data_IF_356409276838
#
_entry.id   IF_356409276838
#
_cell.length_a   1.000
_cell.length_b   1.000
_cell.length_c   1.000
_cell.angle_alpha   90.00
_cell.angle_beta   90.00
_cell.angle_gamma   90.00
#
_symmetry.space_group_name_H-M   'P 1'
#
loop_
_entity.id
_entity.type
_entity.pdbx_description
1 polymer ?
#
# COMPACT_ATOMS: atom_id res chain seq x y z
N UNK A 1 -23.85 28.27 -7.94
CA UNK A 1 -22.63 28.16 -7.12
C UNK A 1 -21.89 27.97 -8.82
N UNK A 2 -20.82 28.92 -8.56
CA UNK A 2 -19.85 28.74 -9.48
C UNK A 2 -18.97 27.47 -8.63
N UNK A 3 -18.59 26.60 -9.35
CA UNK A 3 -17.34 25.55 -9.88
C UNK A 3 -16.34 26.44 -9.47
N UNK A 4 -15.71 26.49 -8.05
CA UNK A 4 -14.18 26.84 -8.52
C UNK A 4 -13.48 25.88 -8.86
N UNK A 5 -12.63 26.51 -9.82
CA UNK A 5 -11.58 25.52 -10.58
C UNK A 5 -10.61 24.63 -9.69
N UNK A 6 -10.91 23.65 -10.18
CA UNK A 6 -10.00 22.22 -9.43
C UNK A 6 -8.59 22.19 -10.32
N UNK A 7 -7.34 22.74 -9.20
CA UNK A 7 -6.04 22.42 -9.43
C UNK A 7 -5.97 21.22 -9.12
N UNK A 8 -4.67 21.00 -9.75
CA UNK A 8 -4.02 19.40 -9.92
C UNK A 8 -3.59 19.28 -8.66
N UNK A 9 -2.49 19.92 -7.81
CA UNK A 9 -2.34 20.24 -6.35
C UNK A 9 -3.39 20.08 -5.22
N UNK A 10 -3.72 20.52 -5.52
CA UNK A 10 -5.53 20.83 -4.60
C UNK A 10 -6.06 18.81 -5.32
N UNK A 11 -5.97 18.67 -6.31
CA UNK A 11 -7.04 17.39 -6.37
C UNK A 11 -6.78 16.05 -5.74
N UNK A 12 -4.98 16.25 -6.08
CA UNK A 12 -4.38 14.97 -5.16
C UNK A 12 -4.23 14.72 -3.83
N UNK A 13 -4.14 16.44 -3.28
CA UNK A 13 -3.77 16.51 -2.31
C UNK A 13 -1.97 16.63 -1.81
N UNK A 14 -1.19 17.21 -2.90
CA UNK A 14 0.09 17.04 -2.89
C UNK A 14 1.04 17.54 -2.23
N UNK A 15 -0.04 18.56 -1.27
CA UNK A 15 0.80 19.55 -0.09
C UNK A 15 0.87 18.21 0.99
N UNK A 16 0.16 16.88 1.03
CA UNK A 16 0.28 16.03 2.11
C UNK A 16 0.96 14.77 1.59
N UNK A 17 1.11 14.67 0.28
CA UNK A 17 1.58 13.09 -0.13
C UNK A 17 2.76 13.86 -0.28
N UNK A 18 3.02 14.73 -0.24
CA UNK A 18 5.42 15.43 -0.57
C UNK A 18 5.49 15.83 0.11
N UNK A 19 4.78 16.02 1.24
CA UNK A 19 5.61 16.47 2.35
C UNK A 19 5.40 15.52 4.02
N UNK A 20 5.27 14.02 3.12
CA UNK A 20 4.91 12.91 4.46
C UNK A 20 6.24 12.39 4.36
N UNK A 21 7.69 12.87 3.53
CA UNK A 21 8.64 12.07 3.68
C UNK A 21 9.67 12.68 4.69
N UNK A 22 10.19 11.86 5.98
CA UNK A 22 10.56 12.36 7.03
C UNK A 22 12.12 11.68 7.62
N UNK A 23 13.00 11.39 6.88
CA UNK A 23 14.18 10.85 6.91
C UNK A 23 14.28 10.63 8.55
N UNK A 24 14.95 9.56 9.09
CA UNK A 24 14.81 9.96 10.56
C UNK A 24 16.89 10.13 10.47
N UNK A 25 17.43 9.43 9.72
CA UNK A 25 19.26 9.43 9.36
C UNK A 25 20.06 11.32 8.71
N UNK A 26 18.60 11.89 8.66
CA UNK A 26 19.17 13.12 8.24
C UNK A 26 18.44 14.12 9.60
N UNK A 27 17.99 13.52 10.80
CA UNK A 27 17.61 14.53 11.82
C UNK A 27 19.13 14.85 12.83
N UNK A 28 19.57 15.79 13.30
CA UNK A 28 20.81 16.21 14.10
C UNK A 28 21.30 15.03 15.30
N UNK A 29 22.29 14.53 14.97
CA UNK A 29 22.66 13.75 15.80
C UNK A 29 22.85 12.26 14.96
N UNK A 30 22.72 11.83 13.76
CA UNK A 30 22.77 10.76 12.92
C UNK A 30 23.23 11.19 11.85
N UNK A 31 24.25 10.13 11.31
CA UNK A 31 24.75 10.23 10.53
C UNK A 31 24.19 9.80 9.22
N UNK A 32 23.68 11.12 8.10
CA UNK A 32 23.22 10.65 7.04
C UNK A 32 22.95 9.80 5.77
N UNK A 33 21.93 8.83 5.57
CA UNK A 33 21.67 7.76 5.15
C UNK A 33 20.76 8.33 4.13
N UNK A 34 21.85 8.22 2.62
CA UNK A 34 20.77 8.46 1.28
C UNK A 34 19.53 7.77 0.75
N UNK A 35 19.88 6.90 0.41
CA UNK A 35 18.78 5.86 1.04
C UNK A 35 17.67 5.28 1.40
N UNK A 36 17.64 6.03 2.45
CA UNK A 36 16.16 6.15 3.53
C UNK A 36 15.06 6.54 2.54
N UNK A 37 15.25 7.81 2.20
CA UNK A 37 14.40 8.31 0.99
C UNK A 37 13.63 7.16 0.17
N UNK A 38 14.23 6.78 -0.17
CA UNK A 38 13.56 5.76 -1.13
C UNK A 38 13.26 4.72 -0.38
N UNK A 39 13.52 4.08 0.38
CA UNK A 39 13.02 2.83 1.68
C UNK A 39 11.62 4.24 1.83
N UNK A 40 11.71 5.14 2.23
CA UNK A 40 10.07 5.67 2.54
C UNK A 40 9.29 5.93 1.41
N UNK A 41 9.74 6.79 0.40
CA UNK A 41 9.16 6.47 -0.77
C UNK A 41 8.10 5.02 -1.58
N UNK A 42 9.28 4.29 -1.38
CA UNK A 42 8.55 2.79 -1.66
C UNK A 42 7.39 2.04 -0.87
N UNK A 43 7.93 2.33 0.42
CA UNK A 43 6.81 1.63 1.19
C UNK A 43 5.82 2.77 1.14
N UNK A 44 5.34 4.27 0.90
CA UNK A 44 4.20 5.35 0.75
C UNK A 44 4.09 4.85 -0.18
N UNK A 45 4.56 4.07 -1.78
CA UNK A 45 3.42 3.74 -3.11
C UNK A 45 2.95 2.11 -2.62
N UNK A 46 3.52 1.45 -2.06
CA UNK A 46 3.28 0.31 -1.90
C UNK A 46 1.78 0.18 -0.53
N UNK A 47 1.81 1.37 0.03
CA UNK A 47 0.43 1.48 1.13
C UNK A 47 -0.32 2.25 0.10
N UNK A 48 -0.53 3.03 -0.94
CA UNK A 48 -1.13 3.99 -1.37
C UNK A 48 -2.24 2.55 -2.85
N UNK A 49 -1.03 1.71 -3.17
CA UNK A 49 -1.83 0.69 -3.92
C UNK A 49 -2.34 0.00 -3.19
N UNK A 50 -2.13 -0.21 -1.62
CA UNK A 50 -3.02 -1.02 -0.70
C UNK A 50 -4.33 -0.32 -0.71
N UNK A 51 -4.20 0.97 -0.27
CA UNK A 51 -5.20 1.65 0.13
C UNK A 51 -6.19 1.08 -1.52
N UNK A 52 -5.84 1.20 -2.56
CA UNK A 52 -6.45 0.75 -3.96
C UNK A 52 -7.38 -0.60 -3.69
N UNK A 53 -6.51 -1.03 -3.40
CA UNK A 53 -6.31 -3.04 -3.70
C UNK A 53 -8.06 -2.71 -2.78
N UNK A 54 -7.66 -2.41 -1.76
CA UNK A 54 -8.69 -2.65 -0.51
C UNK A 54 -10.44 -2.05 -0.97
N UNK A 55 -9.94 -0.44 -1.60
CA UNK A 55 -11.34 -0.18 -2.16
C UNK A 55 -11.66 -0.97 -3.55
N UNK A 56 -11.12 -1.76 -4.12
CA UNK A 56 -11.70 -2.51 -5.16
C UNK A 56 -12.43 -3.56 -4.75
N UNK A 57 -11.75 -4.17 -3.16
CA UNK A 57 -12.65 -5.13 -2.41
C UNK A 57 -13.24 -4.58 -1.88
N UNK A 58 -13.97 -4.16 -1.20
CA UNK A 58 -15.11 -3.65 -0.61
C UNK A 58 -16.23 -2.85 -1.28
N UNK A 59 -15.96 -2.90 -3.24
CA UNK A 59 -16.94 -2.91 -3.69
C UNK A 59 -17.00 -3.94 -4.00
N UNK A 60 -16.35 -5.33 -4.68
CA UNK A 60 -16.22 -6.74 -4.81
C UNK A 60 -17.69 -7.23 -3.67
N UNK A 61 -16.66 -7.11 -2.18
CA UNK A 61 -17.41 -7.73 -1.55
C UNK A 61 -18.54 -7.23 -1.22
N UNK A 62 -19.08 -6.02 -1.19
CA UNK A 62 -20.02 -5.35 -1.29
C UNK A 62 -21.44 -5.73 -2.54
N UNK A 63 -20.87 -6.24 -3.38
CA UNK A 63 -22.02 -7.25 -4.35
C UNK A 63 -21.92 -8.70 -4.33
N UNK A 64 -21.29 -9.69 -3.45
CA UNK A 64 -21.09 -10.63 -3.26
C UNK A 64 -21.75 -10.93 -1.80
N UNK A 65 -21.97 -9.86 -0.78
CA UNK A 65 -23.08 -9.62 0.34
C UNK A 65 -24.98 -9.49 0.06
N UNK A 66 -25.11 -9.66 -1.46
CA UNK A 66 -26.81 -9.11 -1.81
C UNK A 66 -27.13 -10.50 -1.25
N UNK A 67 -28.35 -10.79 -1.03
CA UNK A 67 -28.77 -11.97 -0.70
C UNK A 67 -28.95 -12.55 -2.01
N UNK A 68 -29.24 -12.12 -3.40
CA UNK A 68 -29.54 -12.59 -4.13
C UNK A 68 -28.16 -11.77 -5.39
N UNK A 69 -27.88 -12.54 -6.34
CA UNK A 69 -26.40 -12.28 -7.07
C UNK A 69 -27.31 -12.60 -8.86
N UNK A 70 -27.63 -11.47 -9.51
CA UNK A 70 -27.16 -11.86 -10.95
C UNK A 70 -26.36 -12.04 -11.64
N UNK A 71 -25.79 -13.33 -12.14
CA UNK A 71 -24.77 -13.20 -12.74
C UNK A 71 -24.81 -12.68 -14.02
N UNK A 72 -25.62 -11.95 -14.92
CA UNK A 72 -26.15 -11.47 -16.07
C UNK A 72 -25.95 -9.77 -15.84
N UNK A 73 -25.90 -9.39 -14.34
CA UNK A 73 -25.83 -7.86 -14.15
C UNK A 73 -24.73 -7.01 -14.33
N UNK A 74 -24.71 -5.91 -14.21
CA UNK A 74 -23.56 -5.04 -14.64
C UNK A 74 -22.69 -5.32 -13.57
N UNK A 75 -22.96 -5.53 -12.60
CA UNK A 75 -22.19 -5.84 -11.24
C UNK A 75 -21.24 -6.61 -11.13
N UNK A 76 -21.98 -7.74 -12.25
CA UNK A 76 -21.12 -8.68 -11.98
C UNK A 76 -19.73 -8.87 -13.04
N UNK A 77 -19.89 -7.63 -14.29
CA UNK A 77 -19.09 -7.35 -15.46
C UNK A 77 -17.87 -5.95 -14.55
N UNK A 78 -18.51 -5.31 -13.30
CA UNK A 78 -18.11 -4.48 -12.61
C UNK A 78 -17.02 -5.34 -11.80
N UNK A 79 -16.83 -7.00 -10.73
CA UNK A 79 -16.63 -7.50 -10.15
C UNK A 79 -15.42 -7.82 -10.82
N UNK A 80 -15.15 -8.45 -12.32
CA UNK A 80 -14.65 -9.24 -13.24
C UNK A 80 -13.54 -8.12 -13.18
N UNK A 81 -13.75 -6.85 -13.93
CA UNK A 81 -13.23 -5.86 -14.13
C UNK A 81 -11.93 -5.12 -13.53
N UNK A 82 -12.61 -4.93 -11.71
CA UNK A 82 -12.05 -4.77 -10.47
C UNK A 82 -11.02 -5.67 -10.03
N UNK A 83 -11.38 -7.37 -10.36
CA UNK A 83 -10.34 -7.78 -10.11
C UNK A 83 -8.81 -7.80 -10.97
N UNK A 84 -9.50 -8.02 -11.88
CA UNK A 84 -8.48 -7.52 -13.15
C UNK A 84 -7.63 -6.84 -12.89
N UNK A 85 -8.30 -5.81 -12.53
CA UNK A 85 -6.92 -4.49 -12.21
C UNK A 85 -6.41 -4.86 -11.16
N UNK A 86 -7.29 -5.49 -9.66
CA UNK A 86 -6.01 -5.69 -9.11
C UNK A 86 -4.89 -7.00 -9.31
N UNK A 87 -5.46 -7.68 -9.84
CA UNK A 87 -3.81 -8.46 -10.63
C UNK A 87 -3.09 -7.52 -11.35
N UNK A 88 -3.41 -6.87 -12.15
CA UNK A 88 -2.57 -5.34 -12.49
C UNK A 88 -1.30 -4.59 -11.26
N UNK A 89 -2.03 -4.57 -10.63
CA UNK A 89 -1.68 -3.74 -9.60
C UNK A 89 -0.82 -4.45 -9.11
N UNK A 90 -1.32 -5.86 -8.19
CA UNK A 90 -0.45 -7.10 -7.66
C UNK A 90 0.99 -6.89 -8.55
N UNK A 91 0.80 -7.31 -9.79
CA UNK A 91 1.97 -7.19 -10.88
C UNK A 91 2.82 -6.34 -10.65
N UNK A 92 2.44 -4.97 -10.98
CA UNK A 92 3.32 -3.48 -10.60
C UNK A 92 4.09 -3.81 -8.93
N UNK A 93 3.15 -4.41 -8.16
CA UNK A 93 4.02 -4.36 -6.80
C UNK A 93 5.26 -5.55 -6.85
N UNK A 94 5.34 -6.44 -7.62
CA UNK A 94 6.11 -7.11 -7.60
C UNK A 94 7.70 -6.59 -8.33
N UNK A 95 7.08 -5.94 -9.53
CA UNK A 95 8.27 -4.88 -10.19
C UNK A 95 8.82 -4.49 -9.27
N UNK A 96 8.09 -3.60 -8.56
CA UNK A 96 8.32 -2.66 -7.45
C UNK A 96 9.68 -2.91 -6.49
N UNK A 97 10.03 -4.48 -6.49
CA UNK A 97 10.73 -5.10 -5.96
C UNK A 97 12.35 -4.81 -6.43
N UNK A 98 12.42 -4.45 -7.77
CA UNK A 98 13.61 -4.11 -8.28
C UNK A 98 13.66 -2.48 -8.38
N UNK A 99 13.29 -2.04 -7.68
CA UNK A 99 13.56 -0.56 -7.58
C UNK A 99 14.30 -0.37 -6.15
N UNK A 100 13.94 -1.57 -5.31
CA UNK A 100 14.50 -1.28 -3.87
C UNK A 100 15.52 -2.01 -4.01
N UNK A 101 15.48 -3.01 -4.85
CA UNK A 101 16.78 -3.63 -4.97
C UNK A 101 17.85 -3.47 -5.24
N UNK A 102 17.94 -2.05 -5.77
CA UNK A 102 19.56 -1.09 -6.50
C UNK A 102 19.99 -0.17 -4.85
N UNK A 103 18.80 -0.51 -3.62
CA UNK A 103 19.80 0.18 -2.65
C UNK A 103 20.44 -1.41 -1.91
N UNK A 104 22.19 -0.81 -1.88
CA UNK A 104 22.69 -2.03 -1.24
C UNK A 104 22.47 -2.69 -0.08
N UNK A 105 23.08 -4.12 0.67
CA UNK A 105 22.77 -4.17 1.60
C UNK A 105 23.76 -3.57 2.78
N UNK A 106 24.55 -2.65 2.49
CA UNK A 106 25.56 -1.76 3.19
C UNK A 106 25.08 -0.79 3.05
N UNK A 107 24.52 0.61 2.49
CA UNK A 107 23.67 1.29 2.36
C UNK A 107 22.36 1.18 3.15
N UNK A 108 21.59 0.14 3.02
CA UNK A 108 20.77 -0.13 4.07
C UNK A 108 21.52 -0.64 5.39
N UNK A 109 22.37 -0.79 5.91
CA UNK A 109 22.52 -1.01 7.18
C UNK A 109 22.85 0.33 7.77
N UNK A 110 23.27 1.63 7.13
CA UNK A 110 23.55 2.60 7.80
C UNK A 110 22.48 3.28 8.11
N UNK A 111 21.25 3.01 8.07
CA UNK A 111 19.82 3.56 8.78
C UNK A 111 19.07 2.47 9.59
N UNK A 112 19.34 1.09 9.10
CA UNK A 112 18.25 -0.26 9.78
C UNK A 112 18.36 0.24 11.06
N UNK A 113 19.03 0.41 12.08
CA UNK A 113 19.56 0.56 13.29
C UNK A 113 18.46 1.43 13.78
N UNK A 114 18.09 2.71 12.85
CA UNK A 114 17.75 3.90 13.12
C UNK A 114 16.02 3.42 13.49
N UNK A 115 15.42 2.74 12.94
CA UNK A 115 14.18 2.12 12.40
C UNK A 115 13.46 0.95 13.42
N UNK A 116 14.47 0.90 14.49
CA UNK A 116 13.79 -0.19 15.01
C UNK A 116 13.02 0.38 16.35
N UNK A 117 11.97 -0.10 16.95
CA UNK A 117 11.44 -1.54 16.57
C UNK A 117 10.40 -1.48 14.80
N UNK A 118 9.72 -0.65 14.41
CA UNK A 118 9.17 -0.26 13.30
C UNK A 118 9.52 -1.62 12.21
N UNK A 119 8.43 -2.43 11.63
CA UNK A 119 8.72 -3.04 10.38
C UNK A 119 7.42 -3.59 9.67
N UNK A 120 7.71 -4.18 8.42
CA UNK A 120 6.58 -4.55 7.62
C UNK A 120 5.64 -5.40 7.99
N UNK A 121 5.70 -6.21 9.26
CA UNK A 121 4.87 -6.64 10.18
C UNK A 121 3.73 -6.17 10.80
N UNK A 122 3.84 -4.79 10.97
CA UNK A 122 2.97 -3.61 11.20
C UNK A 122 1.94 -2.35 10.38
N UNK A 123 2.05 -3.04 8.66
CA UNK A 123 1.46 -2.77 8.05
C UNK A 123 0.41 -3.01 8.23
N UNK A 124 -1.00 -2.37 8.78
CA UNK A 124 -2.42 -2.63 8.69
C UNK A 124 -2.94 -2.97 7.35
N UNK A 125 -2.57 -2.42 6.47
CA UNK A 125 -3.56 -2.21 4.92
C UNK A 125 -3.14 -3.75 4.40
N UNK A 126 -1.63 -3.80 4.29
CA UNK A 126 -1.11 -5.80 3.96
C UNK A 126 -2.09 -6.96 5.09
N UNK A 127 -2.20 -6.72 6.20
CA UNK A 127 -3.15 -7.59 7.08
C UNK A 127 -4.65 -7.67 6.64
N UNK A 128 -5.34 -6.29 6.61
CA UNK A 128 -6.39 -6.28 5.82
C UNK A 128 -6.77 -6.99 4.60
N UNK A 129 -5.80 -6.65 3.32
CA UNK A 129 -5.90 -7.65 2.38
C UNK A 129 -5.71 -9.26 2.46
N UNK A 130 -5.03 -9.67 3.31
CA UNK A 130 -4.76 -11.15 3.78
C UNK A 130 -6.60 -11.71 4.10
N UNK A 131 -6.68 -10.62 5.46
CA UNK A 131 -8.05 -11.12 5.89
C UNK A 131 -9.21 -11.03 4.67
N UNK A 132 -9.23 -10.22 3.90
CA UNK A 132 -10.41 -9.73 2.99
C UNK A 132 -10.47 -11.02 1.88
N UNK A 133 -9.56 -11.22 1.55
CA UNK A 133 -9.01 -12.16 0.68
C UNK A 133 -9.16 -13.60 1.31
N UNK A 134 -9.67 -14.12 2.59
CA UNK A 134 -9.62 -15.02 3.27
C UNK A 134 -8.39 -16.06 4.01
N UNK A 135 -7.16 -15.29 4.21
CA UNK A 135 -6.50 -16.37 4.70
C UNK A 135 -7.42 -16.04 6.36
N UNK A 136 -6.99 -17.17 6.92
CA UNK A 136 -7.53 -17.67 8.29
C UNK A 136 -6.59 -17.25 9.15
N UNK A 137 -6.79 -16.83 10.28
CA UNK A 137 -5.42 -17.07 11.37
C UNK A 137 -4.95 -18.23 11.54
N UNK A 138 -5.86 -19.67 11.35
CA UNK A 138 -4.96 -20.69 11.63
C UNK A 138 -3.94 -20.66 10.61
N UNK A 139 -4.01 -20.64 10.00
CA UNK A 139 -3.29 -20.83 8.56
C UNK A 139 -1.87 -20.31 8.36
N UNK A 140 -2.31 -18.85 9.21
CA UNK A 140 -0.47 -17.44 9.77
C UNK A 140 0.79 -18.19 10.35
N UNK A 141 1.53 -18.20 9.84
CA UNK A 141 3.04 -18.20 10.52
C UNK A 141 2.96 -17.28 11.82
N UNK A 142 3.32 -18.12 12.70
CA UNK A 142 3.94 -17.30 14.16
C UNK A 142 2.10 -16.40 14.59
N UNK A 143 1.41 -17.37 14.82
CA UNK A 143 -0.08 -16.54 15.10
C UNK A 143 0.24 -15.52 16.42
N UNK A 144 0.97 -15.88 17.00
CA UNK A 144 1.37 -15.17 18.61
C UNK A 144 1.78 -13.30 18.28
N UNK A 145 1.97 -13.40 16.95
CA UNK A 145 2.43 -11.77 16.60
C UNK A 145 0.74 -11.11 16.21
N UNK A 146 -0.25 -12.09 16.21
CA UNK A 146 -1.45 -11.32 15.65
C UNK A 146 -2.56 -11.24 16.89
#
# INVERSE_FOLDING_TARGET
MEKQPMYYGSYLGLDKVLDAQHPVSFQPGNEPAHDEMLFIIIHQAYELWFKQILFELDYITGVFNKEKINDNSEDMNLVRHRLHRIIHILQLLNKQVEVLDTMTPLDFLEFRNLLTPSSGFQSKQFRLIEARLGLELDNRHHKDYY
#
